data_IF_165516361026
#
_entry.id   IF_165516361026
#
_cell.length_a   1.000
_cell.length_b   1.000
_cell.length_c   1.000
_cell.angle_alpha   90.00
_cell.angle_beta   90.00
_cell.angle_gamma   90.00
#
_symmetry.space_group_name_H-M   'P 1'
#
loop_
_entity.id
_entity.type
_entity.pdbx_description
1 polymer ?
#
# COMPACT_ATOMS: atom_id res chain seq x y z
N UNK A 1 -11.88 3.71 -8.40
CA UNK A 1 -10.64 4.49 -8.67
C UNK A 1 -9.53 4.10 -9.65
N UNK A 2 -8.83 5.34 -9.97
CA UNK A 2 -7.75 4.67 -10.77
C UNK A 2 -6.35 4.89 -9.85
N UNK A 3 -5.97 3.78 -9.13
CA UNK A 3 -5.14 3.91 -8.59
C UNK A 3 -3.59 3.48 -9.53
N UNK A 4 -2.66 4.43 -9.10
CA UNK A 4 -1.51 4.22 -9.37
C UNK A 4 -0.30 3.54 -8.26
N UNK A 5 1.02 3.11 -8.62
CA UNK A 5 1.60 2.26 -8.18
C UNK A 5 2.46 3.75 -7.42
N UNK A 6 3.13 4.52 -7.78
CA UNK A 6 3.77 5.87 -7.36
C UNK A 6 2.45 6.73 -6.01
N UNK A 7 1.72 6.10 -6.26
CA UNK A 7 0.89 6.98 -4.68
C UNK A 7 1.24 6.35 -3.86
N UNK A 8 1.48 5.19 -3.46
CA UNK A 8 1.98 4.44 -2.05
C UNK A 8 3.51 5.22 -1.71
N UNK A 9 3.44 6.28 -1.17
CA UNK A 9 4.91 6.32 -0.82
C UNK A 9 4.52 6.37 1.05
N UNK A 10 5.94 6.05 1.53
CA UNK A 10 6.48 6.15 2.75
C UNK A 10 6.44 7.76 3.53
N UNK A 11 6.77 7.67 5.09
CA UNK A 11 6.79 8.57 5.49
C UNK A 11 7.98 10.07 4.65
N UNK A 12 9.06 9.35 4.48
CA UNK A 12 9.70 9.87 3.91
C UNK A 12 9.71 10.34 2.51
N UNK A 13 9.06 9.85 1.43
CA UNK A 13 7.96 10.72 0.34
C UNK A 13 8.45 9.20 -0.73
N UNK A 14 9.48 8.40 -0.39
CA UNK A 14 9.90 7.17 -1.45
C UNK A 14 8.97 5.95 -1.51
N UNK A 15 8.78 6.08 -2.82
CA UNK A 15 8.39 4.66 -3.08
C UNK A 15 7.98 3.53 -2.72
N UNK A 16 7.15 3.09 -2.36
CA UNK A 16 6.98 1.09 -1.83
C UNK A 16 6.57 0.49 -2.44
N UNK A 17 6.17 0.54 -4.01
CA UNK A 17 5.95 -0.06 -5.37
C UNK A 17 6.50 0.09 -6.40
N UNK A 18 7.15 -1.08 -6.64
CA UNK A 18 7.47 -0.77 -8.12
C UNK A 18 6.50 -0.58 -9.44
N UNK A 19 6.81 -0.20 -10.50
CA UNK A 19 5.55 0.02 -11.73
C UNK A 19 4.78 -0.61 -12.50
N UNK A 20 4.84 -2.13 -11.85
CA UNK A 20 4.43 -2.98 -11.63
C UNK A 20 3.35 -3.34 -10.69
N UNK A 21 3.60 -2.57 -9.64
CA UNK A 21 2.43 -2.44 -7.93
C UNK A 21 3.26 -4.23 -7.47
N UNK A 22 4.47 -4.23 -7.47
CA UNK A 22 5.09 -5.42 -6.87
C UNK A 22 5.67 -4.53 -5.69
N UNK A 23 5.81 -5.28 -4.15
CA UNK A 23 6.44 -4.64 -3.13
C UNK A 23 7.87 -4.35 -3.84
N UNK A 24 8.24 -3.19 -3.66
CA UNK A 24 10.30 -2.88 -3.95
C UNK A 24 9.86 -1.15 -3.55
N UNK A 25 11.10 -0.73 -2.92
CA UNK A 25 11.61 0.49 -2.81
C UNK A 25 12.05 1.36 -3.98
N UNK A 26 11.93 2.55 -4.42
CA UNK A 26 12.09 3.21 -5.46
C UNK A 26 12.36 2.22 -6.50
N UNK A 27 11.50 1.46 -6.52
CA UNK A 27 11.43 0.58 -7.93
C UNK A 27 12.38 -0.57 -7.76
N UNK A 28 12.70 -0.59 -7.04
CA UNK A 28 13.98 -2.12 -6.38
C UNK A 28 13.08 -3.08 -5.13
N UNK A 29 12.95 -4.58 -5.66
CA UNK A 29 12.23 -5.73 -5.18
C UNK A 29 13.37 -6.10 -3.41
N UNK A 30 12.54 -6.19 -2.27
CA UNK A 30 13.40 -6.97 -1.27
C UNK A 30 14.32 -6.07 -0.46
N UNK A 31 14.05 -4.60 -0.77
CA UNK A 31 15.02 -3.87 0.08
C UNK A 31 14.43 -2.83 1.08
N UNK A 32 14.87 -3.30 2.38
CA UNK A 32 13.98 -2.13 3.23
C UNK A 32 13.87 -2.73 5.14
N UNK A 33 13.58 -2.31 5.82
CA UNK A 33 13.29 -2.88 6.85
C UNK A 33 12.35 -3.34 7.40
N UNK A 34 11.81 -4.35 8.24
CA UNK A 34 10.52 -5.47 8.34
C UNK A 34 9.74 -4.75 8.08
N UNK A 35 9.49 -3.09 8.66
CA UNK A 35 8.23 -2.58 8.57
C UNK A 35 8.05 -2.22 6.96
N UNK A 36 9.27 -1.80 6.26
CA UNK A 36 8.99 -1.49 4.64
C UNK A 36 8.47 -2.34 4.03
N UNK A 37 9.09 -3.68 4.24
CA UNK A 37 8.32 -4.63 3.78
C UNK A 37 7.17 -5.19 3.81
N UNK A 38 6.58 -5.20 5.28
CA UNK A 38 5.16 -5.22 5.29
C UNK A 38 4.37 -3.87 4.87
N UNK A 39 4.82 -2.54 4.84
CA UNK A 39 4.13 -1.40 3.96
C UNK A 39 4.31 -1.58 2.27
N UNK A 40 4.76 -2.30 2.02
CA UNK A 40 4.80 -2.98 0.60
C UNK A 40 4.07 -3.89 0.56
N UNK A 41 3.75 -4.82 1.14
CA UNK A 41 2.86 -6.50 0.99
C UNK A 41 1.63 -5.64 1.12
N UNK A 42 1.06 -4.96 1.97
CA UNK A 42 -0.51 -4.14 2.25
C UNK A 42 -0.47 -3.17 1.02
N UNK A 43 0.40 -2.39 0.33
CA UNK A 43 0.20 -1.86 -0.72
C UNK A 43 0.13 -2.73 -1.70
N UNK A 44 0.70 -3.37 -2.53
CA UNK A 44 0.90 -4.28 -3.48
C UNK A 44 -0.98 -4.71 -2.93
N UNK A 45 -1.50 -5.25 -1.94
CA UNK A 45 -2.50 -6.02 -2.04
C UNK A 45 -3.84 -5.10 -2.42
N UNK A 46 -3.61 -3.61 -2.17
CA UNK A 46 -4.44 -2.37 -2.03
C UNK A 46 -4.45 -2.44 -3.85
N UNK A 47 -3.04 -2.05 -4.13
CA UNK A 47 -3.03 -1.96 -5.76
C UNK A 47 -3.62 -3.00 -6.44
N UNK A 48 -3.83 -4.12 -5.91
CA UNK A 48 -4.36 -4.99 -6.85
C UNK A 48 -5.74 -5.30 -6.87
N UNK A 49 -6.01 -4.86 -5.96
CA UNK A 49 -7.97 -4.82 -5.70
C UNK A 49 -8.41 -3.09 -6.42
N UNK A 50 -7.69 -2.48 -6.43
CA UNK A 50 -7.64 -0.84 -6.85
C UNK A 50 -8.67 -0.71 -8.00
N UNK A 51 -8.72 -1.35 -9.43
CA UNK A 51 -9.70 -1.55 -10.15
C UNK A 51 -11.08 -1.57 -10.01
N UNK A 52 -11.14 -2.54 -8.74
CA UNK A 52 -12.78 -2.79 -8.17
C UNK A 52 -13.03 -2.18 -7.20
N UNK A 53 -12.10 -1.69 -6.60
CA UNK A 53 -12.62 -0.64 -5.58
C UNK A 53 -12.71 0.45 -5.40
N UNK A 54 -13.92 1.27 -4.31
CA UNK A 54 -14.26 2.52 -4.49
C UNK A 54 -13.91 3.16 -3.44
N UNK A 55 -13.88 4.52 -2.65
CA UNK A 55 -13.64 5.26 -1.94
C UNK A 55 -13.86 4.65 -0.66
N UNK A 56 -15.24 4.41 -0.82
CA UNK A 56 -16.14 3.86 0.33
C UNK A 56 -15.88 2.62 0.60
N UNK A 57 -15.52 1.54 -0.45
CA UNK A 57 -14.93 0.87 0.29
C UNK A 57 -13.17 0.60 1.33
N UNK A 58 -12.75 1.81 0.72
CA UNK A 58 -11.45 1.87 1.63
C UNK A 58 -11.68 2.51 2.79
N UNK A 59 -12.63 3.69 2.84
CA UNK A 59 -12.73 3.95 3.95
C UNK A 59 -13.37 3.59 4.98
N UNK A 60 -14.21 2.32 4.74
CA UNK A 60 -14.71 1.05 5.37
C UNK A 60 -13.38 0.23 6.05
N UNK A 61 -12.55 0.01 5.17
CA UNK A 61 -11.24 -0.99 5.58
C UNK A 61 -10.69 -0.14 6.69
N UNK A 62 -10.15 1.16 6.24
CA UNK A 62 -9.40 1.85 7.11
C UNK A 62 -10.08 2.11 8.93
N UNK A 63 -11.22 2.07 8.63
CA UNK A 63 -12.25 1.91 9.67
C UNK A 63 -11.78 0.62 10.63
N UNK A 64 -11.89 -0.59 9.71
CA UNK A 64 -11.58 -1.81 10.48
C UNK A 64 -9.85 -1.93 10.79
N UNK A 65 -9.10 -1.43 9.89
CA UNK A 65 -7.77 -1.36 10.79
C UNK A 65 -7.51 -0.74 12.05
N UNK A 66 -8.55 0.50 12.08
CA UNK A 66 -8.00 1.83 13.13
C UNK A 66 -8.78 1.08 14.56
N UNK A 67 -10.15 0.13 14.24
CA UNK A 67 -10.60 -0.54 15.33
C UNK A 67 -9.86 -1.66 15.76
N UNK A 68 -9.15 -2.15 14.82
CA UNK A 68 -8.09 -3.48 15.40
C UNK A 68 -7.11 -3.07 15.93
N UNK A 69 -6.45 -1.73 15.54
CA UNK A 69 -5.08 -1.42 16.48
C UNK A 69 -5.60 -0.68 17.74
N UNK A 70 -7.21 -0.48 17.93
CA UNK A 70 -7.10 0.35 19.53
C UNK A 70 -7.55 -0.60 20.44
N UNK A 71 -8.25 -1.98 19.84
CA UNK A 71 -8.61 -3.09 20.53
C UNK A 71 -7.03 -3.54 20.71
#
# INVERSE_FOLDING_TARGET
MQIKASQFIDRDGRRVLTDEGKPGRDGREGAGSTTEQMQGEIAAAIYAHGPRMNNAQLDEIIGWVRQFKTN
#
